data_IF_085355963653
#
_entry.id   IF_085355963653
#
_cell.length_a   1.000
_cell.length_b   1.000
_cell.length_c   1.000
_cell.angle_alpha   90.00
_cell.angle_beta   90.00
_cell.angle_gamma   90.00
#
_symmetry.space_group_name_H-M   'P 1'
#
loop_
_entity.id
_entity.type
_entity.pdbx_description
1 polymer ?
#
# COMPACT_ATOMS: atom_id res chain seq x y z
N UNK A 1 20.87 -6.60 -5.03
CA UNK A 1 20.20 -6.54 -3.84
C UNK A 1 20.44 -7.33 -2.84
N UNK A 2 21.37 -6.58 -1.79
CA UNK A 2 21.41 -7.59 -0.87
C UNK A 2 20.79 -7.20 0.49
N UNK A 3 19.76 -8.87 0.22
CA UNK A 3 18.62 -9.10 1.21
C UNK A 3 19.76 -9.39 2.88
N UNK A 4 19.53 -8.29 3.05
CA UNK A 4 20.40 -8.72 5.00
C UNK A 4 19.20 -9.74 5.76
N UNK A 5 19.34 -10.38 5.83
CA UNK A 5 18.26 -11.53 6.42
C UNK A 5 17.98 -11.05 8.13
N UNK A 6 18.24 -9.97 8.80
CA UNK A 6 17.67 -9.37 9.67
C UNK A 6 16.05 -9.06 9.63
N UNK A 7 15.53 -9.94 10.78
CA UNK A 7 14.21 -9.16 10.71
C UNK A 7 13.83 -8.23 11.49
N UNK A 8 14.50 -7.08 10.88
CA UNK A 8 14.05 -5.88 11.96
C UNK A 8 12.49 -5.24 12.23
N UNK A 9 11.49 -5.80 11.38
CA UNK A 9 10.00 -5.15 11.31
C UNK A 9 9.11 -6.26 12.38
N UNK A 10 9.62 -7.10 12.62
CA UNK A 10 9.12 -8.51 13.25
C UNK A 10 8.99 -8.01 14.91
N UNK A 11 10.45 -7.31 15.41
CA UNK A 11 10.65 -7.37 16.75
C UNK A 11 10.05 -5.74 16.77
N UNK A 12 9.48 -4.78 16.41
CA UNK A 12 9.01 -4.01 16.64
C UNK A 12 8.19 -3.53 17.48
N UNK A 13 7.54 -2.89 18.61
CA UNK A 13 5.82 -3.01 19.05
C UNK A 13 5.49 -2.43 18.06
N UNK A 14 3.73 -2.74 18.14
CA UNK A 14 2.62 -2.55 17.49
C UNK A 14 2.73 -0.32 17.16
N UNK A 15 2.96 -0.07 18.03
CA UNK A 15 2.59 1.45 17.93
C UNK A 15 3.82 2.17 17.17
N UNK A 16 5.48 1.69 16.87
CA UNK A 16 5.93 1.80 16.32
C UNK A 16 5.97 1.29 14.66
N UNK A 17 5.38 0.00 14.80
CA UNK A 17 4.94 -0.19 13.25
C UNK A 17 3.96 0.58 12.89
N UNK A 18 2.91 0.88 13.55
CA UNK A 18 1.49 1.89 13.34
C UNK A 18 2.25 3.45 13.13
N UNK A 19 3.33 3.45 13.54
CA UNK A 19 3.69 4.82 13.38
C UNK A 19 4.70 5.16 11.75
N UNK A 20 5.06 4.16 11.82
CA UNK A 20 5.99 3.68 10.19
C UNK A 20 4.96 3.78 9.09
N UNK A 21 3.49 2.26 9.08
CA UNK A 21 3.08 2.28 7.80
C UNK A 21 2.24 3.86 7.87
N UNK A 22 1.84 4.58 8.59
CA UNK A 22 1.18 5.94 8.21
C UNK A 22 1.82 6.70 7.00
N UNK A 23 3.16 6.36 7.11
CA UNK A 23 4.06 6.95 5.77
C UNK A 23 4.07 6.23 4.49
N UNK A 24 3.35 5.01 4.36
CA UNK A 24 2.86 4.12 3.53
C UNK A 24 2.16 4.23 2.70
N UNK A 25 2.74 4.55 0.86
CA UNK A 25 1.22 4.40 0.09
C UNK A 25 0.88 3.02 -0.20
N UNK A 26 -0.44 3.03 -1.13
CA UNK A 26 -1.09 1.96 -1.24
C UNK A 26 -0.20 0.91 -1.44
N UNK A 27 1.46 0.77 -2.34
CA UNK A 27 1.99 -0.03 -3.09
C UNK A 27 3.43 -0.45 -2.16
N UNK A 28 3.55 0.06 -0.86
CA UNK A 28 4.53 0.07 0.16
C UNK A 28 3.31 -1.00 0.95
N UNK A 29 1.98 -0.78 1.30
CA UNK A 29 1.43 -1.57 2.40
C UNK A 29 1.13 -2.74 2.00
N UNK A 30 1.06 -2.88 0.11
CA UNK A 30 0.82 -4.27 -0.83
C UNK A 30 2.16 -4.91 -0.52
N UNK A 31 3.44 -4.85 0.02
CA UNK A 31 4.20 -5.14 -0.13
C UNK A 31 4.60 -5.56 1.32
N UNK A 32 4.41 -5.02 2.60
CA UNK A 32 4.61 -5.38 3.50
C UNK A 32 3.71 -6.36 4.33
N UNK A 33 2.14 -6.00 3.38
CA UNK A 33 1.09 -7.03 3.59
C UNK A 33 1.78 -8.55 3.00
N UNK A 34 2.45 -9.12 2.28
CA UNK A 34 3.21 -10.39 2.09
C UNK A 34 3.94 -10.81 2.93
N UNK A 35 4.60 -10.03 3.96
CA UNK A 35 5.52 -10.47 5.00
C UNK A 35 5.27 -11.52 5.77
N UNK A 36 4.45 -10.48 6.62
CA UNK A 36 3.72 -12.07 7.58
C UNK A 36 2.00 -11.64 7.60
N UNK A 37 1.54 -12.83 8.46
CA UNK A 37 0.30 -12.36 9.25
C UNK A 37 -0.20 -10.87 9.92
N UNK A 38 0.96 -10.83 10.78
CA UNK A 38 0.83 -9.40 12.05
C UNK A 38 1.21 -8.38 10.97
N UNK A 39 1.87 -7.91 9.83
CA UNK A 39 1.92 -6.87 8.78
C UNK A 39 0.85 -7.21 8.16
N UNK A 40 0.03 -8.32 7.52
CA UNK A 40 -1.35 -8.12 6.88
C UNK A 40 -2.21 -7.20 8.01
N UNK A 41 -2.31 -7.27 9.10
CA UNK A 41 -3.24 -6.71 9.77
C UNK A 41 -2.75 -5.30 10.14
N UNK A 42 -1.90 -4.88 9.83
CA UNK A 42 -1.06 -3.46 10.43
C UNK A 42 -1.47 -2.89 9.16
N UNK A 43 -1.51 -3.31 7.97
CA UNK A 43 -1.53 -2.90 6.62
C UNK A 43 -3.01 -2.79 6.38
N UNK A 44 -3.73 -3.78 6.57
CA UNK A 44 -5.52 -3.37 6.74
C UNK A 44 -5.53 -2.28 7.25
N UNK A 45 -5.46 -1.95 8.67
CA UNK A 45 -5.79 -1.17 9.37
C UNK A 45 -5.19 0.63 8.51
N UNK A 46 -4.31 0.54 8.03
CA UNK A 46 -3.69 1.70 7.30
C UNK A 46 -3.99 2.35 6.18
N UNK A 47 -4.22 0.93 5.39
CA UNK A 47 -4.82 1.57 4.19
C UNK A 47 -5.58 2.23 3.93
N UNK A 48 -6.93 2.58 4.31
CA UNK A 48 -7.62 3.74 4.70
C UNK A 48 -7.39 4.96 4.77
N UNK A 49 -5.94 5.00 5.30
CA UNK A 49 -5.66 6.26 5.87
C UNK A 49 -4.31 6.68 5.11
N UNK A 50 -3.90 5.88 4.09
CA UNK A 50 -2.67 5.87 3.30
C UNK A 50 -2.35 7.16 2.65
N UNK A 51 -1.28 7.34 2.48
CA UNK A 51 -1.24 8.47 1.78
C UNK A 51 -1.69 8.10 0.28
N UNK A 52 -2.38 9.01 -0.47
CA UNK A 52 -3.42 8.70 -1.98
C UNK A 52 -1.93 9.30 -2.80
N UNK A 53 -1.20 8.52 -3.70
CA UNK A 53 -0.51 8.73 -4.47
C UNK A 53 -1.61 9.86 -5.83
N UNK A 54 -0.64 11.22 -6.11
CA UNK A 54 -1.21 11.58 -7.01
C UNK A 54 -1.59 11.12 -8.31
N UNK A 55 -2.57 11.28 -8.84
CA UNK A 55 -2.98 10.36 -10.49
C UNK A 55 -1.86 11.71 -11.31
N UNK A 56 -1.29 10.77 -12.28
CA UNK A 56 -0.42 11.57 -13.36
C UNK A 56 -1.50 11.98 -14.56
N UNK A 57 -2.10 11.39 -14.52
CA UNK A 57 -3.55 11.25 -15.61
C UNK A 57 -4.41 10.54 -14.89
N UNK A 58 -5.52 11.19 -15.90
CA UNK A 58 -6.89 10.48 -15.97
C UNK A 58 -7.39 10.33 -17.78
N UNK A 59 -7.50 9.23 -17.23
CA UNK A 59 -8.09 9.05 -19.21
C UNK A 59 -10.04 8.38 -18.88
N UNK A 60 -10.54 9.85 -19.77
CA UNK A 60 -11.62 9.89 -20.20
C UNK A 60 -12.09 8.87 -21.29
N UNK A 61 -12.59 7.40 -21.46
CA UNK A 61 -12.75 7.24 -23.05
C UNK A 61 -14.44 6.81 -23.31
N UNK A 62 -14.99 7.13 -24.13
CA UNK A 62 -16.36 6.00 -24.51
C UNK A 62 -15.70 4.16 -25.05
N UNK A 63 -16.46 3.60 -24.98
CA UNK A 63 -16.07 2.33 -24.92
C UNK A 63 -16.88 1.80 -26.45
N UNK A 64 -16.45 0.53 -27.31
CA UNK A 64 -17.19 0.62 -28.24
C UNK A 64 -18.65 0.11 -28.22
N UNK A 65 -19.10 0.08 -27.32
CA UNK A 65 -20.75 -0.21 -26.61
C UNK A 65 -21.63 0.74 -26.09
N UNK A 66 -20.66 2.18 -26.35
CA UNK A 66 -20.88 3.12 -25.89
C UNK A 66 -21.24 3.51 -23.95
N UNK A 67 -20.24 2.91 -23.29
CA UNK A 67 -20.23 3.03 -21.67
C UNK A 67 -18.99 4.14 -21.80
N UNK A 68 -18.93 5.26 -20.67
CA UNK A 68 -17.70 6.04 -20.49
C UNK A 68 -17.35 4.95 -19.87
N UNK A 69 -15.97 4.84 -19.70
CA UNK A 69 -14.79 4.48 -19.29
C UNK A 69 -13.84 5.39 -18.31
N UNK A 70 -13.19 4.95 -17.57
CA UNK A 70 -12.26 5.80 -16.36
C UNK A 70 -10.76 5.02 -16.37
N UNK A 71 -9.73 5.69 -17.07
CA UNK A 71 -8.45 4.76 -16.41
C UNK A 71 -7.83 5.85 -15.36
N UNK A 72 -7.11 5.08 -14.98
CA UNK A 72 -6.02 5.95 -13.60
C UNK A 72 -4.67 5.54 -14.09
#
# INVERSE_FOLDING_TARGET
>A
PVIDKKDLLSNLPDDCISSIFKYFNHDNLDVVSEVSQRMVTFALIQRPKAQKKTAERLNLFESCYGDICLSL
#
